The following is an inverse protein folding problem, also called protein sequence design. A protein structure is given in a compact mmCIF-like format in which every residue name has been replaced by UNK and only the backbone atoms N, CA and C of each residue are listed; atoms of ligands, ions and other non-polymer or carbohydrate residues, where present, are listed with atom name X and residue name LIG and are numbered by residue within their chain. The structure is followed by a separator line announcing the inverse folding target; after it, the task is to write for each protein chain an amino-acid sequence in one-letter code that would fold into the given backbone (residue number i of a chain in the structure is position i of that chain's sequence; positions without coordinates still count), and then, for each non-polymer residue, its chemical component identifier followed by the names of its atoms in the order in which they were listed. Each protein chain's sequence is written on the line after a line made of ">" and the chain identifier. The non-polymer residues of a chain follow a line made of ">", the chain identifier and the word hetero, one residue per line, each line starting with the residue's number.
data_IF_981061957606
#
_entry.id   IF_981061957606
#
_cell.length_a   1.000
_cell.length_b   1.000
_cell.length_c   1.000
_cell.angle_alpha   90.00
_cell.angle_beta   90.00
_cell.angle_gamma   90.00
#
_symmetry.space_group_name_H-M   'P 1'
#
loop_
_entity.id
_entity.type
_entity.pdbx_description
1 polymer ?
#
# COMPACT_ATOMS: atom_id res chain seq x y z
N UNK A 1 -3.09 18.62 14.69
CA UNK A 1 -3.90 18.52 15.56
C UNK A 1 -3.84 16.82 15.11
N UNK A 2 -3.27 15.80 16.62
CA UNK A 2 -3.51 14.50 16.65
C UNK A 2 -4.94 13.84 15.98
N UNK A 3 -4.83 13.03 15.19
CA UNK A 3 -6.35 12.04 14.59
C UNK A 3 -6.94 11.66 16.25
N UNK A 4 -8.35 11.57 16.59
CA UNK A 4 -9.03 11.70 17.58
C UNK A 4 -8.56 9.77 17.49
N UNK A 5 -8.44 8.63 16.93
CA UNK A 5 -8.28 7.79 17.30
C UNK A 5 -6.93 7.70 18.57
N UNK A 6 -5.64 8.66 17.54
CA UNK A 6 -4.40 8.38 18.31
C UNK A 6 -4.31 9.50 19.77
N UNK A 7 -5.62 10.59 20.04
CA UNK A 7 -5.94 10.84 21.37
C UNK A 7 -6.20 9.54 22.17
N UNK A 8 -6.85 8.75 21.80
CA UNK A 8 -7.98 7.64 22.37
C UNK A 8 -6.80 6.68 22.61
N UNK A 9 -5.67 6.49 21.71
CA UNK A 9 -4.91 5.51 22.00
C UNK A 9 -3.49 5.75 23.30
N UNK A 10 -3.53 7.36 23.75
CA UNK A 10 -2.11 7.52 24.05
C UNK A 10 -2.88 7.72 26.01
N UNK A 11 -4.48 7.98 25.84
CA UNK A 11 -4.86 8.25 26.67
C UNK A 11 -5.32 6.71 27.49
N UNK A 12 -5.56 5.23 26.51
CA UNK A 12 -5.43 3.72 26.74
C UNK A 12 -4.51 3.38 27.61
N UNK A 13 -3.29 4.20 26.32
CA UNK A 13 -1.28 3.51 27.07
C UNK A 13 -1.20 4.07 28.43
N UNK A 14 -1.80 5.30 28.47
CA UNK A 14 -1.56 5.62 30.08
C UNK A 14 -2.05 5.39 31.30
N UNK A 15 -3.19 5.18 31.00
CA UNK A 15 -4.26 4.65 31.56
C UNK A 15 -3.81 2.87 32.38
N UNK A 16 -3.40 1.96 31.15
CA UNK A 16 -2.20 1.18 31.53
C UNK A 16 -0.85 1.41 32.36
N UNK A 17 0.06 2.05 31.89
CA UNK A 17 1.22 2.49 32.10
C UNK A 17 0.86 2.96 33.68
N UNK A 18 -0.10 3.62 33.98
CA UNK A 18 -0.31 4.50 35.40
C UNK A 18 -0.85 2.92 36.42
N UNK A 19 -1.50 2.33 36.07
CA UNK A 19 -1.98 0.35 36.56
C UNK A 19 -0.71 -0.14 36.88
N UNK A 20 0.35 -0.16 35.84
CA UNK A 20 1.42 -0.80 36.06
C UNK A 20 2.42 -0.28 37.11
N UNK A 21 2.38 0.78 37.39
CA UNK A 21 3.05 1.87 38.28
C UNK A 21 2.53 1.47 39.28
N UNK A 22 1.41 1.43 39.98
CA UNK A 22 0.89 1.15 40.81
C UNK A 22 0.89 0.18 41.63
N UNK A 23 0.90 -0.86 40.57
CA UNK A 23 1.58 -2.30 41.37
C UNK A 23 3.32 -2.48 41.34
N UNK A 24 3.81 -1.46 41.17
CA UNK A 24 5.33 -0.95 41.58
C UNK A 24 6.09 -1.89 40.22
N UNK A 25 5.45 -2.68 38.93
CA UNK A 25 5.97 -3.65 38.12
C UNK A 25 7.32 -2.97 37.03
N UNK A 26 8.18 -3.21 36.70
CA UNK A 26 8.54 -2.84 35.50
C UNK A 26 8.11 -3.12 33.59
N UNK A 27 8.21 -2.05 33.07
CA UNK A 27 7.66 -2.57 31.60
C UNK A 27 8.02 -4.15 31.31
N UNK A 28 9.25 -4.22 31.71
CA UNK A 28 9.84 -5.43 31.47
C UNK A 28 9.34 -6.80 31.70
N UNK A 29 8.84 -6.88 33.32
CA UNK A 29 8.38 -7.32 34.12
C UNK A 29 6.95 -7.73 34.01
N UNK A 30 6.29 -7.01 33.28
CA UNK A 30 4.99 -6.73 33.05
C UNK A 30 4.67 -7.50 31.55
N UNK A 31 5.99 -7.06 30.72
CA UNK A 31 6.00 -8.30 29.60
C UNK A 31 6.04 -9.92 29.67
N UNK A 32 6.82 -10.06 30.65
CA UNK A 32 7.10 -11.07 31.03
C UNK A 32 6.05 -12.13 31.20
N UNK A 33 5.27 -11.29 32.44
CA UNK A 33 4.05 -12.13 33.15
C UNK A 33 2.95 -12.28 31.55
N UNK A 34 2.72 -11.14 31.26
CA UNK A 34 2.04 -11.02 30.03
C UNK A 34 2.03 -12.04 29.03
N UNK A 35 3.45 -12.59 28.59
CA UNK A 35 3.76 -13.54 27.77
C UNK A 35 3.82 -12.52 26.20
N UNK A 36 3.97 -11.55 26.28
CA UNK A 36 4.56 -10.03 25.10
C UNK A 36 5.61 -10.05 25.23
N UNK A 37 6.35 -9.48 23.93
CA UNK A 37 7.73 -8.38 24.16
C UNK A 37 7.56 -7.08 24.50
N UNK A 38 8.72 -7.49 25.45
CA UNK A 38 8.80 -5.72 26.01
C UNK A 38 8.75 -4.38 25.34
N UNK A 39 8.97 -4.31 24.02
CA UNK A 39 8.66 -3.74 22.75
C UNK A 39 7.15 -3.36 22.99
N UNK A 40 6.36 -4.29 22.59
CA UNK A 40 4.80 -4.66 22.62
C UNK A 40 4.17 -3.46 23.97
N UNK A 41 4.58 -4.04 24.87
CA UNK A 41 4.40 -3.05 26.39
C UNK A 41 4.25 -1.43 26.22
N UNK A 42 5.99 -1.69 26.00
CA UNK A 42 6.03 0.16 25.43
C UNK A 42 5.75 0.63 24.29
N UNK A 43 5.00 0.40 23.25
CA UNK A 43 4.49 0.72 22.27
C UNK A 43 2.96 1.21 22.72
N UNK A 44 2.27 0.18 23.48
CA UNK A 44 0.71 0.34 23.89
C UNK A 44 0.94 1.44 24.73
N UNK A 45 1.61 1.39 25.96
CA UNK A 45 1.32 2.41 26.99
C UNK A 45 2.36 3.85 26.48
N UNK A 46 2.98 4.27 25.29
CA UNK A 46 3.34 5.24 24.54
C UNK A 46 2.10 5.94 23.93
N UNK A 47 1.12 4.84 23.97
CA UNK A 47 0.06 5.40 22.55
C UNK A 47 0.30 5.13 21.01
N UNK A 48 1.69 4.19 20.30
CA UNK A 48 2.19 4.18 19.90
C UNK A 48 1.80 2.75 18.87
N UNK A 49 0.73 1.84 19.40
CA UNK A 49 0.05 0.68 18.77
C UNK A 49 -1.18 0.21 20.07
N UNK A 50 -2.16 -0.37 19.03
CA UNK A 50 -3.22 -0.58 19.93
C UNK A 50 -3.05 -2.05 20.02
N UNK A 51 -3.27 -2.44 21.62
CA UNK A 51 -3.40 -3.70 21.74
C UNK A 51 -4.43 -4.24 21.45
N UNK A 52 -4.07 -5.65 20.98
CA UNK A 52 -5.47 -6.86 20.53
C UNK A 52 -5.99 -7.08 22.29
N UNK A 53 -7.58 -7.42 21.93
CA UNK A 53 -7.79 -7.60 23.10
C UNK A 53 -7.51 -8.86 23.96
N UNK A 54 -6.98 -10.14 23.11
CA UNK A 54 -5.90 -10.83 23.89
C UNK A 54 -4.70 -10.33 24.38
N UNK A 55 -4.28 -9.60 23.79
CA UNK A 55 -3.15 -8.82 24.38
C UNK A 55 -3.68 -7.72 25.89
N UNK A 56 -4.50 -7.19 25.23
CA UNK A 56 -5.17 -6.49 26.65
C UNK A 56 -5.56 -7.48 27.94
N UNK A 57 -6.13 -8.38 28.15
CA UNK A 57 -6.56 -9.40 28.78
C UNK A 57 -5.49 -9.62 29.52
N UNK A 58 -3.96 -10.52 28.91
CA UNK A 58 -3.57 -10.69 29.23
C UNK A 58 -2.38 -9.97 30.26
N UNK A 59 -2.19 -8.31 29.75
CA UNK A 59 -1.75 -7.54 30.64
C UNK A 59 -2.72 -7.47 31.57
N UNK A 60 -3.98 -7.15 31.40
CA UNK A 60 -4.95 -6.89 32.54
C UNK A 60 -4.61 -8.16 33.75
N UNK A 61 -4.41 -9.50 33.58
CA UNK A 61 -4.11 -10.56 33.92
C UNK A 61 -2.95 -10.47 34.65
N UNK A 62 -1.95 -10.23 34.27
CA UNK A 62 -0.49 -9.89 34.26
C UNK A 62 -0.56 -8.54 35.93
N UNK A 63 -1.27 -8.16 35.22
CA UNK A 63 -1.77 -6.80 36.50
C UNK A 63 -2.35 -6.70 37.63
N UNK A 64 -3.06 -8.28 37.84
CA UNK A 64 -4.40 -8.54 38.69
C UNK A 64 -5.37 -7.81 39.00
N UNK A 65 -5.81 -7.14 37.77
CA UNK A 65 -6.39 -6.15 37.56
C UNK A 65 -8.21 -7.01 37.85
N UNK A 66 -8.57 -5.77 38.68
CA UNK A 66 -10.61 -6.35 39.02
C UNK A 66 -11.01 -6.42 37.16
N UNK A 67 -12.34 -7.02 37.67
CA UNK A 67 -13.08 -7.44 36.21
C UNK A 67 -13.63 -6.03 36.10
N UNK A 68 -14.10 -4.83 37.30
CA UNK A 68 -14.17 -3.35 36.88
C UNK A 68 -12.98 -2.58 36.00
N UNK A 69 -12.29 -2.71 36.34
CA UNK A 69 -11.18 -2.20 35.82
C UNK A 69 -10.67 -2.66 34.31
N UNK A 70 -10.86 -3.97 34.58
CA UNK A 70 -10.78 -4.54 32.77
C UNK A 70 -11.86 -4.39 31.60
N UNK A 71 -13.12 -4.25 32.44
CA UNK A 71 -14.11 -4.04 31.60
C UNK A 71 -14.22 -2.30 30.84
N UNK A 72 -13.65 -1.20 31.37
CA UNK A 72 -13.20 -0.25 31.84
C UNK A 72 -12.27 -0.07 30.34
N UNK A 73 -11.10 -0.52 30.58
CA UNK A 73 -10.29 -1.04 29.37
C UNK A 73 -10.27 -1.52 28.28
N UNK A 74 -11.83 -2.45 28.24
CA UNK A 74 -12.15 -3.11 27.35
C UNK A 74 -13.10 -1.99 26.69
N UNK A 75 -13.40 -1.33 27.03
CA UNK A 75 -14.62 -0.32 26.56
C UNK A 75 -13.68 0.94 25.53
N UNK A 76 -12.64 0.98 26.80
CA UNK A 76 -11.55 2.04 26.00
C UNK A 76 -10.82 1.85 24.62
N UNK A 77 -10.81 0.53 24.79
CA UNK A 77 -10.09 -0.07 23.34
C UNK A 77 -11.12 -0.05 22.11
N UNK A 78 -12.85 -0.56 22.61
CA UNK A 78 -13.40 -0.66 21.80
C UNK A 78 -13.50 0.75 21.32
N UNK A 79 -13.36 2.09 22.23
CA UNK A 79 -13.24 2.98 21.13
C UNK A 79 -12.68 3.44 20.75
N UNK A 80 -11.20 3.00 21.16
CA UNK A 80 -10.21 3.03 20.30
C UNK A 80 -10.29 2.50 18.98
N UNK A 81 -10.99 1.20 18.40
CA UNK A 81 -11.30 0.56 17.59
C UNK A 81 -12.08 1.30 16.74
N UNK A 82 -13.61 1.85 17.50
CA UNK A 82 -14.49 2.55 16.57
C UNK A 82 -14.16 4.44 16.00
N UNK A 83 -13.07 4.62 16.73
CA UNK A 83 -12.13 6.02 15.83
C UNK A 83 -12.08 6.36 14.66
N UNK A 84 -12.53 7.05 13.76
CA UNK A 84 -12.35 7.26 12.96
C UNK A 84 -10.35 7.64 12.54
N UNK A 85 -9.83 6.57 12.16
CA UNK A 85 -8.61 6.52 11.81
C UNK A 85 -7.89 7.89 10.52
N UNK A 86 -7.32 8.67 10.75
CA UNK A 86 -6.41 9.15 9.98
C UNK A 86 -4.95 8.26 10.01
N UNK A 87 -5.42 7.08 9.15
CA UNK A 87 -3.91 6.24 8.87
C UNK A 87 -3.40 5.78 10.27
N UNK A 88 -3.83 4.51 10.53
CA UNK A 88 -3.00 3.31 10.90
C UNK A 88 -4.26 2.08 11.32
N UNK A 89 -3.78 0.86 10.58
CA UNK A 89 -3.87 -0.13 11.11
C UNK A 89 -3.66 -0.99 9.58
N UNK A 90 -2.66 -2.13 9.53
CA UNK A 90 -3.03 -2.90 9.93
C UNK A 90 -1.53 -3.99 9.99
N UNK A 91 -1.04 -4.57 11.21
CA UNK A 91 -0.33 -5.38 11.63
C UNK A 91 -0.71 -5.81 12.94
N UNK A 92 -0.78 -7.65 12.67
CA UNK A 92 -1.00 -8.47 14.08
C UNK A 92 -2.24 -8.77 14.68
N UNK A 93 -3.15 -9.45 13.67
CA UNK A 93 -3.93 -10.57 14.73
C UNK A 93 -4.18 -11.71 13.71
N UNK A 94 -4.01 -12.81 13.71
CA UNK A 94 -3.94 -13.98 13.21
C UNK A 94 -5.53 -14.71 12.64
N UNK A 95 -5.37 -15.36 11.42
CA UNK A 95 -5.92 -15.62 10.35
C UNK A 95 -7.25 -14.77 9.17
N UNK A 96 -6.44 -13.51 9.37
CA UNK A 96 -6.91 -13.01 8.21
C UNK A 96 -5.87 -12.40 7.14
N UNK A 97 -5.94 -12.55 5.58
CA UNK A 97 -5.11 -12.29 4.73
C UNK A 97 -4.73 -10.38 5.07
N UNK A 98 -3.17 -10.60 5.16
CA UNK A 98 -2.80 -9.13 5.12
C UNK A 98 -3.40 -8.52 3.81
N UNK A 99 -3.52 -6.96 4.08
CA UNK A 99 -4.19 -6.30 3.31
C UNK A 99 -3.28 -6.70 2.14
N UNK A 100 -2.04 -6.55 1.44
CA UNK A 100 -1.66 -6.71 0.45
C UNK A 100 -2.23 -7.66 -0.29
N UNK A 101 -2.23 -9.16 0.47
CA UNK A 101 -2.73 -10.58 0.05
C UNK A 101 -4.13 -10.60 -0.15
N UNK A 102 -5.22 -9.63 0.73
CA UNK A 102 -6.61 -9.49 0.31
C UNK A 102 -6.79 -8.35 -1.12
N UNK A 103 -5.80 -7.64 -1.47
CA UNK A 103 -5.43 -6.95 -2.67
C UNK A 103 -4.79 -7.50 -3.90
N UNK A 104 -3.87 -8.26 -3.41
CA UNK A 104 -3.40 -9.51 -4.09
C UNK A 104 -4.64 -10.56 -4.87
N UNK A 105 -4.90 -10.65 -3.75
CA UNK A 105 -6.23 -11.56 -4.34
C UNK A 105 -7.20 -11.13 -5.37
N UNK A 106 -7.42 -10.21 -5.16
CA UNK A 106 -8.49 -9.17 -5.63
C UNK A 106 -8.59 -8.85 -7.30
N UNK A 107 -6.89 -8.54 -7.67
CA UNK A 107 -6.73 -8.51 -8.88
C UNK A 107 -6.22 -9.81 -9.18
N UNK A 108 -5.59 -10.76 -8.57
CA UNK A 108 -5.89 -11.99 -9.07
C UNK A 108 -6.95 -13.04 -9.73
N UNK A 109 -8.25 -12.65 -8.50
CA UNK A 109 -9.42 -12.86 -9.10
C UNK A 109 -10.15 -12.42 -10.07
N UNK A 110 -9.87 -10.90 -10.62
CA UNK A 110 -10.73 -10.37 -11.59
C UNK A 110 -10.45 -10.46 -12.83
N UNK A 111 -11.01 -10.63 -13.69
CA UNK A 111 -11.04 -10.54 -15.09
C UNK A 111 -11.05 -9.40 -15.85
N UNK A 112 -11.29 -8.28 -15.56
CA UNK A 112 -10.86 -6.75 -15.90
C UNK A 112 -10.36 -6.34 -14.66
N UNK A 113 -8.65 -5.89 -15.47
CA UNK A 113 -8.17 -4.66 -14.31
C UNK A 113 -8.03 -3.54 -15.22
N UNK A 114 -8.80 -2.54 -14.22
CA UNK A 114 -8.38 -1.24 -14.61
C UNK A 114 -7.41 -0.32 -13.71
N UNK A 115 -6.31 0.10 -14.17
CA UNK A 115 -5.34 0.91 -13.05
C UNK A 115 -4.91 2.00 -13.95
N UNK A 116 -5.20 3.02 -13.20
CA UNK A 116 -4.55 4.47 -13.28
C UNK A 116 -3.63 5.00 -12.54
N UNK A 117 -2.48 5.69 -12.94
CA UNK A 117 -1.04 5.35 -11.77
C UNK A 117 -0.81 7.23 -12.41
N UNK A 118 -0.21 7.69 -11.51
CA UNK A 118 0.48 9.20 -11.78
C UNK A 118 1.66 9.34 -10.98
N UNK A 119 1.81 8.75 -10.64
CA UNK A 119 3.88 8.98 -9.49
C UNK A 119 4.14 7.23 -9.78
N UNK A 120 3.82 6.31 -9.51
CA UNK A 120 4.15 4.97 -9.72
C UNK A 120 3.60 3.76 -9.72
N UNK A 121 4.20 2.95 -11.28
CA UNK A 121 3.89 2.30 -12.29
C UNK A 121 3.07 1.30 -11.84
N UNK A 122 2.12 0.65 -12.37
CA UNK A 122 1.27 -0.44 -11.18
C UNK A 122 2.61 -1.35 -10.99
N UNK A 123 2.14 -2.37 -9.57
CA UNK A 123 2.79 -3.45 -9.45
C UNK A 123 3.25 -4.76 -10.38
N UNK A 124 2.14 -4.38 -11.34
CA UNK A 124 1.96 -5.98 -12.83
C UNK A 124 2.82 -5.25 -14.03
N UNK A 125 3.30 -3.83 -13.73
CA UNK A 125 3.97 -3.38 -14.96
C UNK A 125 5.61 -3.20 -14.82
N UNK A 126 5.68 -3.59 -13.35
CA UNK A 126 6.88 -3.01 -12.42
C UNK A 126 8.22 -4.07 -13.19
N UNK A 127 9.55 -4.26 -13.70
CA UNK A 127 10.75 -5.00 -13.74
C UNK A 127 11.18 -4.76 -12.16
N UNK A 128 11.43 -6.56 -12.26
CA UNK A 128 12.32 -6.53 -11.01
C UNK A 128 13.12 -5.39 -10.83
N UNK A 129 13.95 -4.93 -11.18
CA UNK A 129 14.58 -3.70 -10.38
C UNK A 129 13.72 -2.46 -10.08
N UNK A 130 12.63 -2.05 -10.87
CA UNK A 130 12.29 -1.48 -10.37
C UNK A 130 11.08 -1.21 -8.99
N UNK A 131 10.78 -2.78 -9.18
CA UNK A 131 9.99 -3.12 -7.70
C UNK A 131 11.06 -3.54 -6.82
N UNK A 132 11.87 -3.38 -6.63
CA UNK A 132 13.38 -3.22 -5.90
C UNK A 132 13.26 -1.96 -4.94
N UNK A 133 13.52 -1.36 -5.95
CA UNK A 133 13.35 0.25 -6.07
C UNK A 133 12.55 0.82 -4.98
N UNK A 134 10.85 0.52 -5.36
CA UNK A 134 9.68 0.51 -4.14
C UNK A 134 9.71 0.20 -3.48
N UNK A 135 10.33 -1.03 -2.86
CA UNK A 135 9.92 -2.06 -1.92
C UNK A 135 11.22 -1.26 -1.09
N UNK A 136 12.54 -1.03 -1.13
CA UNK A 136 13.46 -0.04 -0.40
C UNK A 136 13.33 1.31 -0.38
N UNK A 137 12.30 1.60 -0.69
CA UNK A 137 12.37 3.39 -0.37
C UNK A 137 11.38 3.02 0.83
N UNK A 138 10.85 1.97 1.26
CA UNK A 138 9.69 1.62 1.96
C UNK A 138 10.42 2.00 3.11
N UNK A 139 10.02 2.74 4.25
CA UNK A 139 10.69 3.00 5.75
C UNK A 139 10.78 1.60 6.44
N UNK A 140 11.73 1.36 6.96
CA UNK A 140 12.28 0.22 7.73
C UNK A 140 12.31 -1.15 6.73
N UNK A 141 12.46 -1.22 5.49
CA UNK A 141 12.34 -2.41 4.90
C UNK A 141 13.89 -2.92 4.78
N UNK A 142 13.85 -4.62 5.17
CA UNK A 142 15.01 -5.01 5.18
C UNK A 142 15.03 -5.65 3.73
N UNK A 143 16.63 -5.92 3.68
CA UNK A 143 17.16 -6.45 2.06
C UNK A 143 16.64 -7.86 1.87
N UNK A 144 16.94 -9.17 2.72
CA UNK A 144 16.11 -10.10 2.46
C UNK A 144 14.29 -10.21 2.22
N UNK A 145 13.79 -9.18 2.60
CA UNK A 145 12.16 -9.36 2.89
C UNK A 145 12.29 -8.41 1.89
N UNK A 146 12.96 -7.53 1.23
CA UNK A 146 13.04 -6.80 -0.16
C UNK A 146 12.72 -8.04 -1.82
N UNK A 147 13.88 -9.33 -1.73
CA UNK A 147 14.42 -9.62 -2.26
C UNK A 147 13.27 -11.03 -2.33
N UNK A 148 12.45 -11.51 -1.56
CA UNK A 148 10.67 -12.31 -1.17
C UNK A 148 9.53 -11.62 -1.94
N UNK A 149 9.65 -10.42 -1.54
CA UNK A 149 8.83 -8.92 -1.86
C UNK A 149 8.84 -9.06 -3.60
N UNK A 150 9.83 -8.97 -3.65
CA UNK A 150 10.25 -8.86 -5.39
C UNK A 150 9.94 -10.14 -6.35
N UNK A 151 10.34 -11.23 -5.80
CA UNK A 151 9.52 -12.39 -6.38
C UNK A 151 8.65 -12.63 -6.44
N UNK A 152 7.61 -12.39 -5.68
CA UNK A 152 6.46 -12.90 -4.79
C UNK A 152 5.77 -11.64 -6.08
N UNK A 153 5.52 -10.50 -6.66
CA UNK A 153 5.50 -9.22 -7.08
C UNK A 153 5.77 -9.31 -8.89
N UNK A 154 7.00 -10.47 -8.89
CA UNK A 154 7.22 -10.96 -10.11
C UNK A 154 6.29 -12.16 -10.42
N UNK A 155 6.32 -13.06 -9.83
CA UNK A 155 5.47 -14.18 -10.13
C UNK A 155 3.80 -13.93 -10.43
N UNK A 156 3.26 -12.71 -9.64
CA UNK A 156 2.10 -12.58 -9.80
C UNK A 156 2.07 -11.77 -11.14
N UNK A 157 3.09 -11.16 -11.68
CA UNK A 157 2.39 -10.82 -13.30
C UNK A 157 2.60 -11.82 -14.21
N UNK A 158 2.65 -12.86 -14.31
CA UNK A 158 2.05 -14.06 -14.82
C UNK A 158 0.39 -14.01 -15.40
N UNK A 159 -0.42 -13.51 -14.63
CA UNK A 159 -1.48 -13.38 -14.61
C UNK A 159 -2.20 -12.28 -16.05
N UNK A 160 -1.08 -11.34 -16.29
CA UNK A 160 -1.08 -10.30 -17.48
C UNK A 160 -1.02 -11.54 -18.95
N UNK A 161 -0.54 -12.91 -18.94
CA UNK A 161 -0.60 -13.92 -20.05
C UNK A 161 -1.54 -14.84 -19.89
N UNK A 162 -2.60 -14.80 -19.06
CA UNK A 162 -3.78 -15.72 -18.91
C UNK A 162 -4.89 -15.44 -19.70
N UNK A 163 -5.06 -16.15 -20.87
CA UNK A 163 -6.33 -15.66 -21.77
C UNK A 163 -7.67 -16.08 -20.85
N UNK A 164 -8.58 -14.90 -21.86
CA UNK A 164 -9.59 -14.21 -21.00
C UNK A 164 -9.50 -13.48 -19.61
N UNK A 165 -8.68 -12.59 -19.41
CA UNK A 165 -8.08 -11.85 -18.72
C UNK A 165 -8.48 -10.59 -19.62
N UNK A 166 -8.51 -9.13 -18.95
CA UNK A 166 -8.43 -8.06 -20.13
C UNK A 166 -8.03 -6.95 -18.93
N UNK A 167 -7.17 -6.54 -19.20
CA UNK A 167 -6.00 -5.29 -18.28
C UNK A 167 -5.89 -4.19 -19.13
N UNK A 168 -6.30 -3.05 -18.34
CA UNK A 168 -6.28 -1.51 -18.75
C UNK A 168 -5.66 -0.75 -18.13
N UNK A 169 -4.29 -0.17 -18.86
CA UNK A 169 -3.05 0.08 -18.04
C UNK A 169 -3.06 1.68 -18.26
N UNK A 170 -3.74 2.77 -17.55
CA UNK A 170 -3.35 4.42 -18.06
C UNK A 170 -2.36 4.97 -17.35
N UNK A 171 -1.50 5.38 -17.47
CA UNK A 171 -0.13 5.79 -17.08
C UNK A 171 0.28 7.94 -17.43
N UNK A 172 0.25 8.54 -16.68
CA UNK A 172 0.59 9.99 -16.64
C UNK A 172 2.26 9.88 -17.51
N UNK A 173 2.63 10.58 -18.35
CA UNK A 173 4.19 10.62 -19.00
C UNK A 173 5.08 10.96 -17.62
N UNK A 174 4.46 11.62 -16.65
CA UNK A 174 5.26 12.07 -15.54
C UNK A 174 5.95 10.58 -15.02
N UNK A 175 4.53 10.04 -14.67
CA UNK A 175 5.27 8.97 -14.23
C UNK A 175 6.31 7.82 -14.40
N UNK A 176 6.72 7.81 -15.72
CA UNK A 176 7.19 7.33 -17.17
C UNK A 176 8.66 8.12 -16.63
N UNK A 177 8.39 9.56 -16.72
CA UNK A 177 9.70 10.36 -16.62
C UNK A 177 10.21 10.73 -15.33
N UNK A 178 9.67 9.65 -14.36
CA UNK A 178 9.93 10.08 -12.66
C UNK A 178 10.86 8.58 -12.69
N UNK A 179 12.13 8.56 -12.07
CA UNK A 179 13.13 7.26 -12.51
C UNK A 179 14.09 7.28 -11.15
N UNK A 180 13.62 6.66 -10.43
CA UNK A 180 14.02 6.14 -8.93
C UNK A 180 14.95 5.35 -9.30
N UNK A 181 16.65 6.09 -8.61
CA UNK A 181 17.86 5.39 -8.68
C UNK A 181 18.89 5.87 -9.69
N UNK A 182 18.58 5.24 -11.11
CA UNK A 182 19.32 5.77 -12.10
C UNK A 182 18.35 5.88 -13.60
N UNK A 183 18.75 6.14 -14.63
CA UNK A 183 18.11 6.52 -15.87
C UNK A 183 18.09 4.75 -16.67
N UNK A 184 19.07 4.40 -16.37
CA UNK A 184 19.32 3.09 -17.24
C UNK A 184 18.17 1.86 -16.19
N UNK A 185 17.80 2.15 -15.31
CA UNK A 185 16.67 1.53 -14.56
C UNK A 185 15.50 1.43 -14.81
N UNK A 186 15.17 3.09 -15.40
CA UNK A 186 14.15 3.29 -16.00
C UNK A 186 13.86 2.51 -17.34
N UNK A 187 15.01 2.79 -18.31
CA UNK A 187 15.42 2.33 -19.59
C UNK A 187 14.95 0.66 -19.65
N UNK A 188 15.15 0.02 -18.49
CA UNK A 188 15.03 -1.45 -18.05
C UNK A 188 13.31 -1.64 -17.59
N UNK A 189 13.05 -0.30 -17.31
CA UNK A 189 10.98 -0.45 -16.97
C UNK A 189 10.34 -0.28 -18.57
N UNK A 190 10.64 0.70 -18.82
CA UNK A 190 10.40 0.94 -20.21
C UNK A 190 10.24 -0.03 -21.29
N UNK A 191 11.65 -0.79 -21.59
CA UNK A 191 11.83 -1.88 -22.17
C UNK A 191 10.64 -2.86 -22.06
N UNK A 192 10.62 -3.22 -20.46
CA UNK A 192 9.46 -3.78 -20.19
C UNK A 192 8.07 -3.73 -20.63
N UNK A 193 7.83 -2.13 -20.12
CA UNK A 193 6.16 -1.90 -20.98
C UNK A 193 6.03 -1.59 -22.42
N UNK A 194 6.73 -1.67 -23.44
CA UNK A 194 6.93 -1.94 -24.70
C UNK A 194 6.87 -3.40 -24.55
N UNK A 195 7.24 -4.39 -24.33
CA UNK A 195 6.94 -5.68 -24.63
C UNK A 195 5.39 -6.28 -24.04
N UNK A 196 5.44 -6.04 -22.28
CA UNK A 196 4.09 -5.81 -22.08
C UNK A 196 2.42 -5.19 -22.71
N UNK A 197 2.62 -4.25 -23.43
CA UNK A 197 1.90 -3.38 -24.29
C UNK A 197 1.45 -4.21 -25.62
N UNK A 198 2.41 -4.69 -26.00
CA UNK A 198 2.11 -5.80 -27.03
C UNK A 198 1.32 -7.29 -27.08
N UNK A 199 1.38 -7.54 -25.53
CA UNK A 199 0.04 -8.68 -25.25
C UNK A 199 -1.21 -8.10 -25.41
N UNK A 200 -2.24 -9.04 -26.32
CA UNK A 200 -3.55 -9.31 -26.67
C UNK A 200 -4.33 -8.57 -25.63
N UNK A 201 -4.31 -9.25 -24.23
CA UNK A 201 -4.44 -8.86 -23.21
C UNK A 201 -4.54 -7.43 -22.60
N UNK A 202 -3.28 -7.14 -23.04
CA UNK A 202 -3.43 -5.63 -22.36
C UNK A 202 -3.25 -4.56 -23.17
N UNK A 203 -4.11 -3.48 -22.66
CA UNK A 203 -4.32 -1.82 -22.63
C UNK A 203 -3.17 -1.20 -22.26
N UNK A 204 -2.21 -0.54 -22.98
CA UNK A 204 -1.58 0.82 -22.32
C UNK A 204 -1.77 2.11 -22.60
N UNK A 205 -2.27 3.00 -22.16
CA UNK A 205 -2.32 4.25 -22.73
C UNK A 205 -1.77 5.19 -21.60
N UNK A 206 -0.83 6.52 -22.21
CA UNK A 206 -0.39 7.26 -21.66
C UNK A 206 -1.05 8.75 -21.83
N UNK A 207 -1.24 9.15 -20.87
CA UNK A 207 -1.62 10.75 -20.73
C UNK A 207 -0.33 11.22 -21.04
N UNK A 208 -0.01 12.42 -21.99
CA UNK A 208 0.87 12.56 -22.31
C UNK A 208 1.25 14.42 -21.58
N UNK A 209 2.34 15.04 -21.35
CA UNK A 209 2.12 16.17 -20.77
C UNK A 209 1.75 17.66 -21.30
N UNK A 210 1.94 17.43 -22.39
CA UNK A 210 1.48 18.06 -23.83
C UNK A 210 -0.05 18.89 -24.32
N UNK A 211 -0.77 18.06 -23.32
CA UNK A 211 -2.45 18.27 -23.25
C UNK A 211 -3.17 17.87 -22.02
N UNK A 212 -4.14 19.35 -21.88
CA UNK A 212 -4.75 19.26 -20.53
C UNK A 212 -5.48 17.94 -20.10
N UNK A 213 -5.13 17.29 -18.77
CA UNK A 213 -5.57 16.17 -17.97
C UNK A 213 -7.25 16.90 -17.58
N UNK A 214 -8.05 15.39 -17.63
CA UNK A 214 -9.58 16.00 -17.17
C UNK A 214 -9.67 16.61 -16.14
N UNK A 215 -8.80 15.91 -15.00
CA UNK A 215 -9.00 16.13 -13.14
C UNK A 215 -7.80 16.16 -12.81
N UNK A 216 -7.75 16.54 -11.72
CA UNK A 216 -6.40 16.85 -11.03
C UNK A 216 -6.06 14.99 -10.12
N UNK A 217 -4.59 14.62 -11.11
CA UNK A 217 -4.83 13.08 -10.50
C UNK A 217 -4.14 12.97 -9.16
N UNK A 218 -5.20 12.72 -8.37
CA UNK A 218 -4.52 12.61 -6.68
C UNK A 218 -3.65 11.73 -6.28
N UNK A 219 -3.75 10.08 -6.86
CA UNK A 219 -3.37 9.04 -6.88
C UNK A 219 -3.57 8.27 -7.64
N UNK A 220 -2.74 7.24 -7.74
CA UNK A 220 -2.65 5.78 -8.41
C UNK A 220 -3.82 5.39 -8.04
N UNK A 221 -4.74 4.23 -8.95
CA UNK A 221 -5.49 3.23 -8.27
C UNK A 221 -5.94 2.36 -9.44
N UNK A 222 -6.48 1.24 -8.94
CA UNK A 222 -7.01 -0.16 -9.47
C UNK A 222 -8.28 -0.81 -9.23
N UNK A 223 -9.15 -0.69 -10.55
CA UNK A 223 -10.34 -1.07 -10.01
C UNK A 223 -10.13 -2.69 -10.90
N UNK A 224 -10.95 -3.36 -9.92
CA UNK A 224 -10.95 -5.02 -10.26
C UNK A 224 -12.06 -4.88 -10.24
N UNK A 225 -12.69 -5.62 -11.44
CA UNK A 225 -13.86 -6.03 -12.09
C UNK A 225 -14.90 -4.83 -11.69
N UNK A 226 -16.24 -4.55 -11.40
CA UNK A 226 -17.12 -4.18 -11.21
C UNK A 226 -17.25 -4.11 -9.29
N UNK A 227 -16.36 -4.56 -8.48
CA UNK A 227 -16.86 -4.82 -7.39
C UNK A 227 -15.58 -3.93 -6.41
N UNK A 228 -14.53 -4.44 -7.00
CA UNK A 228 -13.08 -3.86 -6.02
C UNK A 228 -12.41 -2.40 -6.35
N UNK A 229 -12.08 -1.21 -5.69
CA UNK A 229 -11.08 -0.44 -5.99
C UNK A 229 -9.81 -0.45 -4.56
N UNK A 230 -8.57 -0.31 -5.70
CA UNK A 230 -7.28 -0.72 -4.69
C UNK A 230 -7.00 0.25 -4.82
N UNK A 231 -6.39 1.26 -3.77
CA UNK A 231 -5.72 2.09 -3.59
C UNK A 231 -4.24 2.05 -2.82
N UNK A 232 -3.11 1.96 -3.85
CA UNK A 232 -1.59 1.84 -3.18
C UNK A 232 -1.63 3.48 -2.19
N UNK A 233 -0.74 2.93 -1.04
CA UNK A 233 -0.26 4.29 -0.39
C UNK A 233 0.73 3.74 0.04
N UNK A 234 1.32 4.64 0.71
CA UNK A 234 3.06 4.66 1.30
C UNK A 234 3.40 3.73 1.77
N UNK A 235 1.77 3.24 2.89
CA UNK A 235 1.67 2.14 4.22
C UNK A 235 1.50 0.87 3.85
N UNK A 236 0.27 1.07 2.92
CA UNK A 236 -0.67 -0.16 2.87
C UNK A 236 -1.19 -0.11 1.43
N UNK A 237 -1.74 -1.41 1.02
CA UNK A 237 -3.18 -0.90 0.02
C UNK A 237 -4.17 -1.32 0.60
N UNK A 238 -5.11 -0.57 0.15
CA UNK A 238 -6.55 -0.89 0.42
C UNK A 238 -7.11 -0.96 0.04
N UNK A 239 -8.48 -2.23 0.04
CA UNK A 239 -8.86 -2.60 -0.93
C UNK A 239 -10.39 -1.89 -0.69
N UNK A 240 -11.11 -1.61 -1.22
CA UNK A 240 -13.11 -0.88 -0.99
C UNK A 240 -13.67 -1.31 -1.76
N UNK A 241 -14.83 -1.63 -1.44
CA UNK A 241 -15.85 -2.48 -1.89
C UNK A 241 -17.40 -1.57 -2.16
N UNK A 242 -17.28 -0.45 -1.23
CA UNK A 242 -18.63 0.64 -1.49
C UNK A 242 -18.95 0.58 -3.02
N UNK A 243 -19.75 0.47 -3.47
CA UNK A 243 -20.74 0.55 -4.65
C UNK A 243 -20.73 2.72 -5.27
N UNK A 244 -20.68 3.55 -4.31
CA UNK A 244 -20.56 4.79 -4.71
C UNK A 244 -19.44 5.24 -4.55
N UNK A 245 -18.63 4.33 -4.07
CA UNK A 245 -17.04 4.91 -4.11
C UNK A 245 -16.37 4.16 -5.46
N UNK A 246 -16.97 3.29 -5.95
CA UNK A 246 -16.66 2.47 -7.12
C UNK A 246 -16.72 3.48 -8.56
N UNK A 247 -18.33 3.82 -7.82
CA UNK A 247 -18.58 4.79 -9.17
C UNK A 247 -17.78 5.61 -9.53
N UNK A 248 -17.30 6.29 -8.68
CA UNK A 248 -16.71 7.92 -8.34
C UNK A 248 -15.22 7.45 -9.06
N UNK A 249 -14.59 6.51 -8.89
CA UNK A 249 -13.10 6.17 -9.75
C UNK A 249 -13.59 5.48 -10.69
N UNK A 250 -14.43 4.67 -11.47
CA UNK A 250 -14.79 4.44 -12.69
C UNK A 250 -15.08 5.65 -13.15
N UNK A 251 -15.53 6.62 -12.97
CA UNK A 251 -16.01 8.27 -13.65
C UNK A 251 -14.30 9.02 -13.65
N UNK A 252 -13.99 9.07 -12.65
CA UNK A 252 -12.28 9.21 -12.77
C UNK A 252 -11.42 8.26 -13.95
N UNK A 253 -11.66 7.00 -13.47
CA UNK A 253 -10.90 6.12 -15.14
C UNK A 253 -11.07 6.63 -16.52
N UNK A 254 -12.62 6.71 -16.43
CA UNK A 254 -13.00 6.65 -17.76
C UNK A 254 -12.60 7.92 -18.53
N UNK A 255 -12.50 9.45 -17.74
CA UNK A 255 -12.25 10.48 -17.71
C UNK A 255 -10.94 10.58 -18.30
N UNK A 256 -9.84 10.02 -17.56
CA UNK A 256 -8.05 9.88 -17.80
C UNK A 256 -8.12 8.78 -18.93
N UNK A 257 -8.76 7.89 -19.20
CA UNK A 257 -8.62 6.67 -20.15
C UNK A 257 -9.17 7.73 -22.07
N UNK A 258 -9.87 8.41 -21.82
CA UNK A 258 -10.38 8.78 -23.37
C UNK A 258 -9.51 10.30 -23.08
N UNK A 259 -8.62 10.83 -21.78
CA UNK A 259 -7.87 11.73 -22.48
C UNK A 259 -6.34 11.23 -23.19
N UNK A 260 -6.51 9.21 -22.97
CA UNK A 260 -4.92 8.90 -23.17
C UNK A 260 -4.31 8.29 -24.33
N UNK A 261 -3.29 8.80 -25.01
CA UNK A 261 -2.93 7.59 -26.32
C UNK A 261 -2.63 6.84 -25.69
N UNK A 262 -2.81 5.19 -27.05
CA UNK A 262 -2.83 4.06 -26.86
C UNK A 262 -2.13 3.79 -28.10
N UNK A 263 -1.92 2.49 -27.90
CA UNK A 263 -0.87 1.79 -29.33
C UNK A 263 0.30 2.70 -30.13
N UNK A 264 0.45 2.64 -30.79
CA UNK A 264 1.28 3.36 -31.74
C UNK A 264 1.78 4.75 -31.04
N UNK A 265 0.53 5.62 -30.99
CA UNK A 265 1.11 7.21 -30.07
C UNK A 265 1.72 6.88 -28.59
N UNK A 266 1.09 5.56 -27.93
CA UNK A 266 2.05 5.12 -27.02
C UNK A 266 3.10 4.91 -26.98
N UNK A 267 3.52 3.72 -27.53
CA UNK A 267 4.69 3.32 -28.31
C UNK A 267 6.08 4.63 -28.63
N UNK A 268 5.43 5.16 -29.67
CA UNK A 268 6.13 6.27 -29.86
C UNK A 268 6.45 7.54 -28.84
N UNK A 269 5.44 7.82 -27.92
CA UNK A 269 5.92 8.86 -26.71
C UNK A 269 7.28 7.51 -25.30
N UNK A 270 6.57 6.54 -25.78
CA UNK A 270 7.50 5.73 -24.95
C UNK A 270 9.16 5.78 -25.38
N UNK A 271 9.21 5.35 -26.57
CA UNK A 271 10.61 5.74 -26.92
C UNK A 271 11.30 7.11 -27.25
N UNK A 272 10.16 8.23 -27.29
CA UNK A 272 10.72 9.71 -26.92
C UNK A 272 11.67 9.28 -25.76
N UNK A 273 10.94 9.33 -24.44
CA UNK A 273 11.06 9.29 -22.88
C UNK A 273 12.25 8.02 -22.84
N UNK A 274 12.49 7.12 -23.80
CA UNK A 274 13.45 6.42 -23.68
C UNK A 274 15.28 7.00 -24.31
N UNK A 275 14.39 8.16 -25.48
CA UNK A 275 16.05 9.11 -25.82
C UNK A 275 16.00 9.63 -25.12
N UNK A 276 15.71 10.70 -24.26
CA UNK A 276 15.52 11.47 -22.98
C UNK A 276 16.56 11.18 -22.05
N UNK A 277 16.14 9.95 -21.49
CA UNK A 277 16.86 9.07 -20.60
C UNK A 277 17.86 8.66 -21.21
N UNK A 278 18.53 8.03 -22.23
CA UNK A 278 19.72 7.59 -22.36
C UNK A 278 20.43 8.72 -22.77
N UNK A 279 20.35 10.32 -23.32
CA UNK A 279 20.94 11.13 -22.79
C UNK A 279 21.73 11.50 -21.44
N UNK A 280 20.34 11.57 -20.65
CA UNK A 280 20.79 11.58 -19.14
C UNK A 280 21.80 10.83 -18.71
N UNK A 281 21.64 9.34 -18.90
CA UNK A 281 22.15 8.37 -18.67
C UNK A 281 24.07 8.66 -19.14
N UNK A 282 23.97 9.06 -20.13
CA UNK A 282 25.35 9.36 -20.62
C UNK A 282 26.00 10.64 -19.66
N UNK A 283 24.96 11.99 -19.44
CA UNK A 283 25.59 12.99 -18.49
C UNK A 283 25.74 12.44 -17.04
N UNK A 284 25.13 11.54 -16.76
CA UNK A 284 25.24 11.34 -15.15
C UNK A 284 26.02 10.19 -14.94
N UNK A 285 27.40 9.28 -15.92
CA UNK A 285 28.21 8.50 -15.69
C UNK A 285 29.24 10.08 -15.50
N UNK A 286 29.55 9.34 -14.27
CA UNK A 286 30.93 10.04 -13.90
C UNK A 286 32.39 10.19 -14.85
#
# INVERSE_FOLDING_TARGET
>A
MGSERQERMRTLGARLRALRVDVGLTGAVLAQRAGVGQPTVSKVENGRMVPSRDVLDRLSGALGLDASVVAELRVALAGVESAPSVGADDTLSGSSLSANAVVDLAVREARLVRSFQCVVLPAMLQSAEYARHVFASTPGAEVAEVGKAVAARVERQSVLYEPGRESVFVATEGALRTWPGSPALMLAQLDRLLAVASLTTVRFGVLPWDRPVPGVPRHGFTLCDQETVVVETFRDERAEKDPDVFASYEEAFAQFESAAVFGDGARELLMRIMRDLRVLAEDVTP
#
